data_IF_219204579176
#
_entry.id   IF_219204579176
#
_cell.length_a   1.000
_cell.length_b   1.000
_cell.length_c   1.000
_cell.angle_alpha   90.00
_cell.angle_beta   90.00
_cell.angle_gamma   90.00
#
_symmetry.space_group_name_H-M   'P 1'
#
loop_
_entity.id
_entity.type
_entity.pdbx_description
1 polymer ?
#
# COMPACT_ATOMS: atom_id res chain seq x y z
N UNK A 1 24.46 -6.17 -2.09
CA UNK A 1 23.56 -6.65 -1.44
C UNK A 1 22.10 -5.82 -1.14
N UNK A 2 21.46 -5.13 -1.75
CA UNK A 2 20.27 -4.67 -1.30
C UNK A 2 19.35 -6.14 -0.29
N UNK A 3 19.34 -5.10 1.20
CA UNK A 3 18.75 -6.32 1.71
C UNK A 3 17.40 -6.37 1.49
N UNK A 4 16.80 -7.73 1.37
CA UNK A 4 15.23 -7.87 1.31
C UNK A 4 14.70 -7.02 2.86
N UNK A 5 13.41 -6.10 2.42
CA UNK A 5 12.95 -5.46 3.60
C UNK A 5 12.63 -6.39 4.59
N UNK A 6 12.79 -6.92 6.30
CA UNK A 6 12.81 -7.37 6.79
C UNK A 6 10.74 -7.21 6.75
N UNK A 7 9.87 -8.11 6.98
CA UNK A 7 8.26 -7.79 6.71
C UNK A 7 7.70 -9.02 8.18
N UNK A 8 6.51 -8.25 8.75
CA UNK A 8 5.57 -8.89 9.23
C UNK A 8 4.56 -10.54 7.82
N UNK A 9 4.66 -9.71 7.03
CA UNK A 9 4.02 -10.66 5.76
C UNK A 9 5.10 -11.78 5.27
N UNK A 10 4.27 -13.25 5.35
CA UNK A 10 4.71 -14.14 4.98
C UNK A 10 4.95 -14.27 3.46
N UNK A 11 6.29 -14.49 3.06
CA UNK A 11 6.60 -14.61 1.39
C UNK A 11 7.14 -15.98 1.52
N UNK A 12 7.24 -16.50 0.18
CA UNK A 12 8.10 -17.79 -0.84
C UNK A 12 9.10 -17.20 -0.94
N UNK A 13 10.16 -18.55 -0.73
CA UNK A 13 11.35 -18.02 -2.00
C UNK A 13 11.32 -17.33 -2.57
N UNK A 14 12.54 -16.25 -3.18
CA UNK A 14 12.40 -15.13 -4.36
C UNK A 14 13.17 -15.93 -5.66
N UNK A 15 12.33 -15.92 -6.29
CA UNK A 15 12.60 -16.42 -7.85
C UNK A 15 13.51 -15.95 -8.29
N UNK A 16 14.42 -16.12 -9.48
CA UNK A 16 15.03 -15.57 -10.41
C UNK A 16 14.20 -15.69 -11.54
N UNK A 17 13.59 -13.94 -12.30
CA UNK A 17 13.15 -14.20 -13.33
C UNK A 17 14.24 -14.02 -14.62
N UNK A 18 14.22 -15.20 -15.17
CA UNK A 18 15.19 -15.56 -16.42
C UNK A 18 14.07 -15.03 -17.56
N UNK A 19 14.55 -13.92 -18.17
CA UNK A 19 13.51 -12.94 -19.06
C UNK A 19 14.01 -13.76 -20.44
N UNK A 20 13.29 -14.79 -20.89
CA UNK A 20 13.47 -14.88 -22.18
C UNK A 20 12.41 -14.41 -22.72
N UNK A 21 12.85 -13.33 -23.51
CA UNK A 21 11.87 -11.93 -24.41
C UNK A 21 10.92 -12.68 -25.34
N UNK A 22 10.64 -14.14 -25.60
CA UNK A 22 9.68 -14.57 -26.09
C UNK A 22 8.25 -14.92 -26.25
N UNK A 23 7.27 -14.02 -26.32
CA UNK A 23 5.57 -14.47 -26.11
C UNK A 23 5.23 -13.83 -25.43
N UNK A 24 4.99 -12.25 -25.62
CA UNK A 24 3.90 -11.22 -25.96
C UNK A 24 3.44 -11.20 -27.19
N UNK A 25 2.85 -12.52 -27.58
CA UNK A 25 1.88 -12.31 -28.70
C UNK A 25 0.86 -12.68 -28.66
N UNK A 26 -0.29 -12.37 -28.88
CA UNK A 26 -2.03 -12.46 -29.08
C UNK A 26 -2.57 -13.99 -28.40
N UNK A 27 -3.81 -13.50 -27.64
CA UNK A 27 -4.85 -13.94 -27.72
C UNK A 27 -6.16 -12.98 -27.45
N UNK A 28 -6.97 -12.45 -28.00
CA UNK A 28 -8.02 -12.05 -28.30
C UNK A 28 -8.91 -13.11 -28.32
N UNK A 29 -9.92 -12.99 -27.34
CA UNK A 29 -10.86 -14.40 -27.07
C UNK A 29 -11.97 -13.59 -27.48
N UNK A 30 -12.08 -14.19 -28.98
CA UNK A 30 -13.78 -14.49 -29.91
C UNK A 30 -14.20 -15.36 -29.35
N UNK A 31 -15.84 -14.61 -29.48
CA UNK A 31 -16.68 -15.70 -28.71
C UNK A 31 -17.15 -16.48 -30.23
N UNK A 32 -17.79 -17.99 -30.10
CA UNK A 32 -18.19 -18.57 -30.88
C UNK A 32 -19.36 -19.89 -30.11
N UNK A 33 -20.29 -19.98 -30.50
CA UNK A 33 -21.11 -20.65 -29.87
C UNK A 33 -21.59 -21.99 -31.30
N UNK A 34 -21.74 -23.18 -30.37
CA UNK A 34 -22.61 -24.21 -30.46
C UNK A 34 -22.00 -25.51 -31.68
N UNK A 35 -22.17 -26.90 -30.76
CA UNK A 35 -23.61 -27.54 -30.55
C UNK A 35 -23.25 -29.20 -30.83
N UNK A 36 -22.92 -30.06 -29.81
CA UNK A 36 -23.22 -31.59 -29.88
C UNK A 36 -22.49 -32.76 -30.38
N UNK A 37 -22.37 -33.90 -28.89
CA UNK A 37 -21.63 -35.27 -28.87
C UNK A 37 -21.62 -35.55 -29.51
N UNK A 38 -20.92 -36.67 -29.38
CA UNK A 38 -20.84 -37.63 -28.27
C UNK A 38 -19.86 -38.37 -27.75
N UNK A 39 -19.86 -38.66 -26.36
CA UNK A 39 -19.15 -39.37 -25.41
C UNK A 39 -17.63 -39.89 -25.16
N UNK A 40 -17.13 -39.27 -23.96
CA UNK A 40 -16.04 -39.18 -23.35
C UNK A 40 -15.57 -41.03 -22.74
N UNK A 41 -14.30 -41.00 -22.78
CA UNK A 41 -14.03 -42.34 -22.23
C UNK A 41 -14.18 -42.36 -20.66
N UNK A 42 -14.00 -43.15 -19.58
CA UNK A 42 -14.18 -43.30 -18.10
C UNK A 42 -13.32 -42.06 -17.19
N UNK A 43 -13.38 -41.42 -16.48
CA UNK A 43 -13.02 -40.57 -15.23
C UNK A 43 -12.14 -40.96 -14.93
N UNK A 44 -10.42 -40.86 -15.33
CA UNK A 44 -9.23 -40.50 -14.56
C UNK A 44 -9.26 -39.62 -13.52
N UNK A 45 -9.07 -40.01 -12.27
CA UNK A 45 -8.88 -39.56 -10.77
C UNK A 45 -8.60 -37.99 -11.07
N UNK A 46 -9.46 -37.26 -10.17
CA UNK A 46 -9.24 -36.32 -9.53
C UNK A 46 -8.29 -35.24 -8.88
N UNK A 47 -7.59 -35.17 -9.97
CA UNK A 47 -6.28 -34.37 -9.70
C UNK A 47 -6.36 -32.51 -10.25
N UNK A 48 -7.60 -32.53 -11.08
CA UNK A 48 -7.56 -31.38 -11.84
C UNK A 48 -7.84 -29.80 -10.79
N UNK A 49 -8.74 -30.51 -10.16
CA UNK A 49 -9.27 -29.74 -9.08
C UNK A 49 -9.00 -29.02 -8.27
N UNK A 50 -7.96 -29.22 -7.53
CA UNK A 50 -7.31 -28.45 -6.53
C UNK A 50 -5.86 -27.75 -7.29
N UNK A 51 -5.63 -28.10 -8.18
CA UNK A 51 -4.44 -26.89 -8.86
C UNK A 51 -5.26 -25.63 -9.22
N UNK A 52 -6.27 -26.12 -9.69
CA UNK A 52 -7.16 -24.96 -10.53
C UNK A 52 -7.46 -23.78 -8.84
N UNK A 53 -7.84 -24.53 -8.00
CA UNK A 53 -8.18 -23.50 -6.77
C UNK A 53 -6.65 -22.87 -6.07
N UNK A 54 -5.69 -23.72 -5.99
CA UNK A 54 -4.56 -22.94 -5.49
C UNK A 54 -3.98 -21.80 -6.48
N UNK A 55 -4.18 -22.24 -7.99
CA UNK A 55 -3.92 -21.21 -8.70
C UNK A 55 -4.85 -19.75 -8.45
N UNK A 56 -5.79 -19.94 -8.31
CA UNK A 56 -6.73 -19.13 -8.01
C UNK A 56 -6.43 -17.89 -7.17
N UNK A 57 -6.30 -18.85 -5.70
CA UNK A 57 -5.99 -18.52 -4.47
C UNK A 57 -4.60 -17.17 -4.80
N UNK A 58 -3.41 -17.91 -5.94
CA UNK A 58 -2.59 -16.99 -5.97
C UNK A 58 -2.77 -15.66 -6.49
N UNK A 59 -3.49 -15.74 -7.26
CA UNK A 59 -3.53 -14.80 -8.46
C UNK A 59 -4.89 -13.30 -7.73
N UNK A 60 -4.98 -13.96 -6.96
CA UNK A 60 -5.84 -12.91 -5.41
C UNK A 60 -5.50 -12.57 -4.61
N UNK A 61 -4.19 -13.51 -4.23
CA UNK A 61 -3.24 -13.01 -3.33
C UNK A 61 -1.92 -11.82 -3.97
N UNK A 62 -1.91 -12.01 -5.20
CA UNK A 62 -1.47 -10.84 -6.00
C UNK A 62 -1.83 -9.84 -6.39
N UNK A 63 -3.16 -9.96 -6.29
CA UNK A 63 -4.15 -8.87 -6.46
C UNK A 63 -3.95 -7.76 -5.17
N UNK A 64 -4.44 -8.50 -4.08
CA UNK A 64 -4.39 -8.24 -2.74
C UNK A 64 -2.97 -6.90 -2.46
N UNK A 65 -1.60 -8.34 -2.54
CA UNK A 65 -0.68 -7.63 -2.17
C UNK A 65 0.26 -8.03 -3.48
N UNK A 66 0.64 -6.77 -4.61
CA UNK A 66 1.87 -7.39 -5.28
C UNK A 66 3.02 -8.16 -4.97
N UNK A 67 3.77 -9.18 -5.54
CA UNK A 67 4.86 -9.74 -5.41
C UNK A 67 6.02 -8.47 -5.42
N UNK A 68 7.31 -8.52 -4.29
CA UNK A 68 7.87 -7.92 -4.32
C UNK A 68 9.01 -8.32 -5.58
N UNK A 69 9.85 -7.02 -6.12
CA UNK A 69 10.61 -7.30 -6.87
C UNK A 69 12.13 -6.38 -6.75
N UNK A 70 12.72 -6.82 -6.67
CA UNK A 70 13.97 -6.41 -6.65
C UNK A 70 15.28 -6.68 -7.65
N UNK A 71 16.72 -5.82 -7.63
CA UNK A 71 17.41 -6.27 -8.56
C UNK A 71 18.55 -6.52 -7.58
N UNK A 72 19.45 -7.68 -7.75
CA UNK A 72 20.46 -7.92 -7.22
C UNK A 72 21.49 -8.24 -8.50
N UNK A 73 23.04 -7.77 -8.40
CA UNK A 73 24.03 -8.25 -9.31
C UNK A 73 23.30 -8.18 -11.05
N UNK A 74 22.74 -7.44 -11.38
CA UNK A 74 21.81 -7.46 -12.57
C UNK A 74 20.81 -8.48 -13.16
N UNK A 75 20.60 -9.40 -11.58
CA UNK A 75 19.66 -10.12 -11.71
C UNK A 75 18.10 -9.80 -10.90
N UNK A 76 16.95 -9.81 -11.71
CA UNK A 76 15.40 -9.72 -11.31
C UNK A 76 14.95 -10.85 -10.45
N UNK A 77 14.94 -10.53 -9.15
CA UNK A 77 14.28 -11.38 -8.52
C UNK A 77 13.36 -10.89 -8.19
N UNK A 78 12.00 -12.03 -8.07
CA UNK A 78 10.51 -11.97 -7.67
C UNK A 78 9.80 -12.83 -6.35
N UNK A 79 8.99 -12.02 -5.68
CA UNK A 79 9.37 -13.12 -4.29
C UNK A 79 7.67 -13.00 -4.01
N UNK A 80 6.53 -13.77 -4.69
CA UNK A 80 5.13 -13.97 -4.55
C UNK A 80 4.98 -14.05 -2.24
N UNK A 81 3.53 -13.87 -2.21
CA UNK A 81 3.12 -14.14 -1.11
C UNK A 81 3.47 -15.48 -0.93
N UNK A 82 3.32 -16.38 0.29
CA UNK A 82 3.06 -17.54 0.60
C UNK A 82 2.00 -18.22 0.51
N UNK A 83 1.32 -19.62 -0.22
CA UNK A 83 0.04 -19.49 -0.13
C UNK A 83 -0.26 -20.44 1.06
N UNK A 84 1.00 -20.98 1.88
CA UNK A 84 0.71 -21.97 3.28
C UNK A 84 -0.26 -21.52 4.16
N UNK A 85 -1.25 -22.55 4.27
CA UNK A 85 -2.23 -22.23 5.18
C UNK A 85 -1.35 -21.95 6.78
N UNK A 86 -2.34 -21.35 7.25
CA UNK A 86 -1.89 -20.65 8.82
C UNK A 86 -2.56 -21.22 10.11
N UNK A 87 -1.84 -21.63 11.34
CA UNK A 87 -2.08 -22.42 12.20
C UNK A 87 -2.38 -21.47 13.27
N UNK A 88 -3.16 -21.60 14.52
CA UNK A 88 -3.35 -20.79 15.72
C UNK A 88 -1.64 -20.61 16.11
N UNK A 89 -0.41 -21.37 16.11
CA UNK A 89 0.61 -20.97 16.58
C UNK A 89 1.62 -20.43 15.87
N UNK A 90 1.61 -19.92 14.62
CA UNK A 90 1.51 -18.53 13.49
C UNK A 90 1.06 -17.47 14.04
N UNK A 91 -0.35 -17.20 14.48
CA UNK A 91 -0.64 -16.36 14.49
C UNK A 91 -0.24 -15.48 15.98
N UNK A 92 -0.12 -16.76 16.63
CA UNK A 92 0.68 -15.95 17.97
C UNK A 92 1.54 -15.79 17.92
N UNK A 93 2.75 -15.97 17.29
CA UNK A 93 3.82 -15.57 16.74
C UNK A 93 4.13 -14.13 16.03
N UNK A 94 2.71 -13.84 14.99
CA UNK A 94 2.74 -12.95 14.13
C UNK A 94 2.99 -11.84 15.16
N UNK A 95 1.77 -12.14 16.25
CA UNK A 95 1.45 -10.96 17.61
C UNK A 95 2.92 -10.72 18.27
N UNK A 96 3.82 -11.97 18.57
CA UNK A 96 5.30 -11.72 19.24
C UNK A 96 5.81 -11.05 18.60
N UNK A 97 6.19 -11.46 17.34
CA UNK A 97 7.07 -10.23 16.62
C UNK A 97 6.39 -9.21 16.07
N UNK A 98 5.41 -8.56 15.72
CA UNK A 98 4.58 -7.39 15.37
C UNK A 98 5.20 -6.55 16.96
N UNK A 99 4.69 -7.47 18.27
CA UNK A 99 4.94 -6.09 19.43
C UNK A 99 6.54 -6.19 19.74
N UNK A 100 7.45 -7.49 19.12
CA UNK A 100 8.77 -6.99 19.33
C UNK A 100 9.18 -6.15 18.53
N UNK A 101 8.55 -5.80 17.22
CA UNK A 101 9.25 -5.04 16.55
C UNK A 101 8.66 -3.47 16.86
N UNK A 102 7.48 -3.66 17.35
CA UNK A 102 7.02 -2.01 18.03
C UNK A 102 7.99 -1.60 18.90
N UNK A 103 8.55 -2.69 19.89
CA UNK A 103 9.34 -2.63 20.99
C UNK A 103 10.55 -1.74 20.66
N UNK A 104 11.36 -2.54 19.86
CA UNK A 104 12.65 -2.51 18.79
C UNK A 104 12.73 -1.04 18.40
N UNK A 105 11.90 -0.60 17.68
CA UNK A 105 11.73 0.49 16.73
C UNK A 105 11.45 1.42 17.34
N UNK A 106 10.90 1.30 18.86
CA UNK A 106 10.71 2.38 19.58
C UNK A 106 9.07 2.97 19.26
N UNK A 107 8.34 2.03 18.71
CA UNK A 107 6.97 2.93 18.11
C UNK A 107 6.23 3.58 19.52
N UNK A 108 5.74 4.60 18.89
CA UNK A 108 4.58 5.39 19.97
C UNK A 108 3.56 4.86 20.19
N UNK A 109 3.20 4.56 21.46
CA UNK A 109 2.03 4.26 22.14
C UNK A 109 0.98 4.82 21.50
N UNK A 110 1.11 6.33 21.92
CA UNK A 110 -0.02 7.33 21.76
C UNK A 110 0.27 8.67 20.37
N UNK A 111 -0.44 8.93 20.10
CA UNK A 111 -0.10 9.97 18.77
C UNK A 111 -0.11 9.29 17.21
N UNK A 112 0.41 10.24 16.62
CA UNK A 112 0.86 9.76 15.21
C UNK A 112 1.90 9.09 15.45
N UNK A 113 2.50 8.12 14.86
CA UNK A 113 3.87 7.38 14.61
C UNK A 113 3.82 6.65 13.27
N UNK A 114 4.89 7.11 12.38
CA UNK A 114 5.04 6.15 10.86
C UNK A 114 5.30 5.02 11.52
N UNK A 115 6.51 4.53 12.45
CA UNK A 115 6.68 2.97 12.55
C UNK A 115 5.26 1.92 12.66
N UNK A 116 4.69 2.56 13.84
CA UNK A 116 3.45 1.73 14.27
C UNK A 116 2.55 1.53 12.94
N UNK A 117 2.22 2.76 12.28
CA UNK A 117 1.14 2.56 11.17
C UNK A 117 2.15 1.88 10.13
N UNK A 118 2.99 1.86 9.64
CA UNK A 118 3.71 0.49 8.40
C UNK A 118 3.57 -0.80 9.08
N UNK A 119 3.99 -0.89 10.65
CA UNK A 119 3.74 -1.97 11.19
C UNK A 119 2.22 -2.87 11.32
N UNK A 120 1.10 -1.79 11.34
CA UNK A 120 -0.24 -2.38 11.74
C UNK A 120 -0.63 -2.55 10.12
N UNK A 121 0.12 -1.74 9.33
CA UNK A 121 -0.62 -2.30 7.44
C UNK A 121 0.32 -3.61 7.48
N UNK A 122 1.72 -3.46 8.14
CA UNK A 122 1.95 -4.92 7.50
C UNK A 122 1.31 -6.10 7.85
N UNK A 123 0.71 -5.74 9.35
CA UNK A 123 0.49 -7.25 10.28
C UNK A 123 -1.11 -7.45 9.62
N UNK A 124 -1.86 -6.30 8.97
CA UNK A 124 -3.53 -6.63 8.64
C UNK A 124 -3.12 -7.10 6.99
N UNK A 125 -2.34 -7.00 6.17
CA UNK A 125 -2.02 -7.40 5.10
C UNK A 125 -1.56 -8.81 5.15
N UNK A 126 -0.70 -9.44 6.33
CA UNK A 126 -0.87 -11.09 6.56
C UNK A 126 -1.64 -11.27 7.06
N UNK A 127 -2.68 -10.64 7.81
CA UNK A 127 -4.06 -11.17 8.37
C UNK A 127 -4.95 -11.52 7.04
N UNK A 128 -4.66 -10.68 5.90
CA UNK A 128 -5.47 -10.44 4.62
C UNK A 128 -5.50 -12.30 3.90
N UNK A 129 -4.05 -12.20 3.67
CA UNK A 129 -3.17 -13.13 3.64
C UNK A 129 -3.86 -14.45 3.74
N UNK A 130 -3.67 -14.65 5.19
CA UNK A 130 -4.37 -15.51 5.97
C UNK A 130 -5.53 -15.78 6.23
N UNK A 131 -6.62 -14.83 5.81
CA UNK A 131 -7.93 -14.99 5.76
C UNK A 131 -8.36 -15.39 4.26
N UNK A 132 -7.48 -14.97 3.26
CA UNK A 132 -7.80 -14.90 2.01
C UNK A 132 -7.30 -16.88 1.53
N UNK A 133 -6.40 -17.31 2.11
CA UNK A 133 -6.01 -18.84 2.15
C UNK A 133 -7.15 -19.77 2.64
N UNK A 134 -8.07 -19.07 3.74
CA UNK A 134 -9.05 -19.34 3.77
C UNK A 134 -10.21 -19.52 3.74
N UNK A 135 -10.58 -18.35 2.85
CA UNK A 135 -11.15 -18.20 1.82
C UNK A 135 -11.43 -16.63 1.42
N UNK A 136 -11.31 -16.92 -0.07
CA UNK A 136 -10.57 -15.96 -0.64
C UNK A 136 -11.75 -14.56 -0.99
N UNK A 137 -13.41 -14.41 -1.41
CA UNK A 137 -14.20 -13.75 -0.90
C UNK A 137 -13.75 -12.83 0.74
N UNK A 138 -13.57 -13.64 1.53
CA UNK A 138 -13.11 -12.55 2.99
C UNK A 138 -12.29 -11.81 2.50
N UNK A 139 -11.09 -12.40 1.99
CA UNK A 139 -9.87 -11.60 1.84
C UNK A 139 -10.20 -10.43 0.93
N UNK A 140 -11.23 -10.66 -0.21
CA UNK A 140 -11.44 -9.64 -0.77
C UNK A 140 -12.41 -8.50 -0.21
N UNK A 141 -12.41 -8.97 0.44
CA UNK A 141 -13.70 -7.80 1.36
C UNK A 141 -12.75 -7.06 2.26
N UNK A 142 -12.21 -7.90 3.01
CA UNK A 142 -10.80 -7.01 3.80
C UNK A 142 -10.02 -5.92 3.31
N UNK A 143 -9.28 -6.33 2.15
CA UNK A 143 -9.15 -5.75 0.82
C UNK A 143 -9.71 -4.41 0.55
N UNK A 144 -10.54 -4.40 0.02
CA UNK A 144 -11.59 -3.30 0.39
C UNK A 144 -11.36 -2.14 1.31
N UNK A 145 -11.68 -2.90 2.61
CA UNK A 145 -11.77 -2.19 3.95
C UNK A 145 -10.46 -1.63 4.13
N UNK A 146 -9.76 -2.22 3.51
CA UNK A 146 -7.89 -1.66 3.77
C UNK A 146 -8.04 -0.40 2.36
N UNK A 147 -8.71 -0.72 1.74
CA UNK A 147 -8.54 0.65 0.67
C UNK A 147 -8.80 1.82 0.56
N UNK A 148 -10.14 1.46 1.48
CA UNK A 148 -11.45 2.70 2.01
C UNK A 148 -10.80 3.48 3.15
N UNK A 149 -10.26 2.50 4.23
CA UNK A 149 -9.35 3.35 5.05
C UNK A 149 -8.33 4.25 4.81
N UNK A 150 -7.45 3.38 3.69
CA UNK A 150 -6.30 4.32 3.41
C UNK A 150 -7.03 5.64 2.50
N UNK A 151 -7.55 5.36 1.70
CA UNK A 151 -8.08 6.86 0.72
C UNK A 151 -8.64 7.85 1.75
N UNK A 152 -9.44 7.27 2.82
CA UNK A 152 -10.23 8.19 3.53
C UNK A 152 -8.78 8.86 4.45
N UNK A 153 -8.25 8.10 5.35
CA UNK A 153 -6.73 8.69 5.52
C UNK A 153 -6.10 9.45 4.61
N UNK A 154 -5.79 9.46 3.28
CA UNK A 154 -5.01 10.48 2.61
C UNK A 154 -6.10 11.66 2.35
N UNK A 155 -7.20 11.77 1.99
CA UNK A 155 -7.82 12.84 2.22
C UNK A 155 -8.41 13.30 3.36
N UNK A 156 -7.80 13.25 4.63
CA UNK A 156 -7.42 14.02 6.30
C UNK A 156 -6.01 14.29 5.76
N UNK A 157 -5.33 13.61 5.13
CA UNK A 157 -3.73 13.82 5.18
C UNK A 157 -3.81 15.80 4.24
N UNK A 158 -4.28 15.42 3.28
CA UNK A 158 -4.99 16.54 2.25
C UNK A 158 -5.02 17.79 2.74
N UNK A 159 -6.18 17.17 3.58
CA UNK A 159 -7.20 18.58 3.93
C UNK A 159 -6.22 19.39 5.21
N UNK A 160 -5.60 18.08 6.03
CA UNK A 160 -4.72 18.53 7.05
C UNK A 160 -3.36 19.86 6.34
N UNK A 161 -2.64 19.35 5.42
CA UNK A 161 -1.96 19.96 4.53
C UNK A 161 -2.07 21.34 4.07
N UNK A 162 -3.57 21.26 3.88
CA UNK A 162 -4.09 22.76 3.16
C UNK A 162 -4.95 23.57 4.23
N UNK A 163 -4.83 22.91 5.22
CA UNK A 163 -5.58 23.82 6.69
C UNK A 163 -4.11 24.57 7.10
N UNK A 164 -3.12 23.84 7.18
CA UNK A 164 -1.46 24.38 7.67
C UNK A 164 -1.27 25.24 6.71
N UNK A 165 -1.16 25.06 5.45
CA UNK A 165 -0.56 26.02 4.29
C UNK A 165 -1.75 27.31 4.19
N UNK A 166 -3.26 27.55 4.76
CA UNK A 166 -3.87 28.18 4.31
C UNK A 166 -3.43 29.22 5.46
N UNK A 167 -3.44 28.54 6.95
CA UNK A 167 -2.92 29.13 8.13
C UNK A 167 -1.69 29.74 7.76
N UNK A 168 -0.55 29.61 7.64
CA UNK A 168 0.26 29.74 7.14
C UNK A 168 0.30 30.95 6.08
N UNK A 169 -0.53 30.53 5.14
CA UNK A 169 -0.52 32.02 3.93
C UNK A 169 -1.03 33.49 4.59
N UNK A 170 -1.78 33.04 5.70
CA UNK A 170 -2.89 34.03 6.13
C UNK A 170 -1.96 34.71 7.14
N UNK A 171 -1.15 33.95 7.76
CA UNK A 171 0.27 34.82 8.81
C UNK A 171 1.31 35.65 8.16
N UNK A 172 1.33 35.29 6.78
CA UNK A 172 2.48 35.71 6.08
C UNK A 172 1.79 37.18 5.36
N UNK A 173 0.32 37.14 5.17
CA UNK A 173 -0.35 38.06 4.20
C UNK A 173 -0.54 39.09 5.84
N UNK A 174 -1.01 38.72 7.15
CA UNK A 174 -1.06 39.75 8.22
C UNK A 174 0.15 40.47 8.30
N UNK A 175 1.29 39.85 8.14
CA UNK A 175 2.81 40.38 8.22
C UNK A 175 2.94 41.52 7.15
N UNK A 176 2.67 41.00 5.88
CA UNK A 176 2.78 42.08 4.91
C UNK A 176 2.01 43.25 5.19
N UNK A 177 0.66 43.25 5.43
CA UNK A 177 -0.05 44.06 5.60
C UNK A 177 0.30 44.88 6.72
N UNK A 178 1.05 44.61 8.09
CA UNK A 178 1.64 45.44 9.04
C UNK A 178 2.68 46.42 8.46
N UNK A 179 3.60 45.64 7.29
CA UNK A 179 5.06 46.16 7.03
C UNK A 179 4.24 47.43 6.05
N UNK A 180 3.40 46.90 5.52
CA UNK A 180 2.88 48.28 4.22
C UNK A 180 2.04 49.62 5.26
N UNK A 181 1.32 49.30 6.01
CA UNK A 181 0.63 49.80 6.86
C UNK A 181 2.24 50.62 7.58
N UNK A 182 2.81 50.40 8.39
CA UNK A 182 3.87 50.76 8.78
C UNK A 182 5.18 52.04 7.76
N UNK A 183 4.45 51.57 6.65
CA UNK A 183 5.71 52.05 5.68
C UNK A 183 4.72 53.60 4.85
N UNK A 184 3.35 53.83 5.06
CA UNK A 184 2.51 54.34 4.82
C UNK A 184 1.96 55.34 6.14
N UNK A 185 2.85 54.76 7.20
CA UNK A 185 2.62 56.24 8.29
C UNK A 185 3.77 57.19 7.74
N UNK A 186 5.10 56.42 8.17
CA UNK A 186 5.93 56.53 7.54
C UNK A 186 6.43 57.84 6.50
N UNK A 187 5.54 57.39 5.00
CA UNK A 187 5.59 57.85 4.19
C UNK A 187 4.52 59.77 4.55
N UNK A 188 3.12 59.17 5.46
CA UNK A 188 2.72 60.09 5.52
C UNK A 188 3.09 61.51 6.50
N UNK A 189 3.79 60.91 7.57
CA UNK A 189 4.90 61.94 8.92
C UNK A 189 5.76 62.43 8.21
N UNK A 190 6.12 62.06 6.92
CA UNK A 190 7.47 62.78 6.04
C UNK A 190 6.51 63.85 5.18
N UNK A 191 5.39 64.23 4.62
CA UNK A 191 4.54 64.66 3.80
C UNK A 191 4.10 66.05 5.00
N UNK A 192 3.45 65.22 6.03
CA UNK A 192 2.97 66.32 7.13
C UNK A 192 3.97 67.03 7.35
N UNK A 193 5.50 66.81 7.93
CA UNK A 193 6.39 67.76 8.20
C UNK A 193 6.85 68.89 6.86
N UNK A 194 7.13 68.16 5.52
CA UNK A 194 7.28 68.96 4.95
C UNK A 194 6.09 70.09 4.37
N UNK A 195 4.72 69.89 4.47
CA UNK A 195 3.86 70.64 4.88
C UNK A 195 4.01 71.86 5.91
N UNK A 196 4.32 71.13 6.94
CA UNK A 196 4.18 72.03 8.11
C UNK A 196 5.05 73.28 8.31
N UNK A 197 6.06 73.33 7.03
CA UNK A 197 7.62 73.66 6.75
C UNK A 197 7.12 74.56 5.88
N UNK A 198 5.78 74.63 4.73
CA UNK A 198 5.49 75.77 3.71
C UNK A 198 5.18 76.95 4.75
#
# INVERSE_FOLDING_TARGET
>A
MEHVPESLVTYDNPVLVTKNIEEISSKTMHLSTAILDPVPPPPKAKSSTTEASTQQIEEILDAILPPREWTDNNQLFVQHLSIKPSTRKDVSQLQEKLDLQLKQRQAREKGMCSVRRELYTQCFDELIRQVTINCAERGVMLLRVRDEINMTLAAYQTLYANSVASGIRKALEAKQGVSDMEKKIADLENEKRDLERQ
#
